data_IF_291267912659
#
_entry.id   IF_291267912659
#
_cell.length_a   1.000
_cell.length_b   1.000
_cell.length_c   1.000
_cell.angle_alpha   90.00
_cell.angle_beta   90.00
_cell.angle_gamma   90.00
#
_symmetry.space_group_name_H-M   'P 1'
#
loop_
_entity.id
_entity.type
_entity.pdbx_description
1 polymer ?
#
# COMPACT_ATOMS: atom_id res chain seq x y z
N UNK A 1 19.21 40.99 37.34
CA UNK A 1 18.26 40.12 37.01
C UNK A 1 17.38 40.39 35.36
N UNK A 2 17.99 41.22 34.57
CA UNK A 2 18.14 41.57 32.60
C UNK A 2 18.81 40.23 32.43
N UNK A 3 19.66 39.64 32.75
CA UNK A 3 20.68 38.40 32.41
C UNK A 3 19.93 36.76 32.66
N UNK A 4 19.14 37.28 33.68
CA UNK A 4 18.49 36.03 34.26
C UNK A 4 17.02 35.62 33.09
N UNK A 5 16.35 36.70 33.08
CA UNK A 5 15.12 37.01 31.62
C UNK A 5 15.61 36.46 30.28
N UNK A 6 16.89 36.48 29.74
CA UNK A 6 17.50 36.35 28.61
C UNK A 6 17.82 34.65 29.04
N UNK A 7 18.08 34.42 29.50
CA UNK A 7 18.25 32.47 30.08
C UNK A 7 17.33 31.59 29.94
N UNK A 8 16.07 32.49 30.54
CA UNK A 8 14.85 31.47 30.57
C UNK A 8 13.80 31.55 29.03
N UNK A 9 14.48 32.57 28.25
CA UNK A 9 14.00 32.49 26.98
C UNK A 9 14.16 31.78 25.83
N UNK A 10 15.68 31.47 26.15
CA UNK A 10 16.57 30.08 25.56
C UNK A 10 16.27 29.24 25.61
N UNK A 11 15.42 28.76 26.62
CA UNK A 11 14.82 27.33 27.44
C UNK A 11 13.60 26.87 26.29
N UNK A 12 12.99 28.12 25.89
CA UNK A 12 11.05 27.45 25.20
C UNK A 12 11.26 27.26 23.98
N UNK A 13 12.31 27.60 23.46
CA UNK A 13 12.86 27.17 22.05
C UNK A 13 13.20 25.49 22.08
N UNK A 14 13.22 24.80 23.25
CA UNK A 14 13.55 23.11 23.27
C UNK A 14 12.87 22.68 21.88
N UNK A 15 12.80 22.55 20.65
CA UNK A 15 11.87 22.06 19.85
C UNK A 15 11.19 20.99 20.19
N UNK A 16 10.15 20.92 19.72
CA UNK A 16 9.31 19.96 19.52
C UNK A 16 10.21 18.97 18.31
N UNK A 17 11.29 18.05 18.55
CA UNK A 17 11.84 17.37 17.41
C UNK A 17 10.38 16.41 16.88
N UNK A 18 9.45 16.39 16.30
CA UNK A 18 9.07 15.35 15.66
C UNK A 18 9.95 14.88 14.49
N UNK A 19 9.51 13.37 15.59
CA UNK A 19 10.46 11.79 15.05
C UNK A 19 9.61 12.00 13.63
N UNK A 20 10.90 12.57 12.22
CA UNK A 20 10.75 12.06 11.57
C UNK A 20 10.73 10.51 11.07
N UNK A 21 9.43 10.03 10.83
CA UNK A 21 10.08 8.37 10.45
C UNK A 21 10.17 8.79 9.12
N UNK A 22 11.68 8.24 8.83
CA UNK A 22 12.14 7.84 7.30
C UNK A 22 11.21 6.81 6.76
N UNK A 23 11.10 8.01 5.61
CA UNK A 23 10.33 7.06 4.48
C UNK A 23 10.55 5.68 4.11
N UNK A 24 9.32 4.53 4.08
CA UNK A 24 9.99 3.13 3.76
C UNK A 24 8.95 2.92 2.47
N UNK A 25 9.49 1.90 2.27
CA UNK A 25 8.43 1.13 0.62
C UNK A 25 8.11 -0.25 1.17
N UNK A 26 6.96 -0.51 0.84
CA UNK A 26 6.33 -1.58 1.62
C UNK A 26 5.64 -2.11 0.46
N UNK A 27 5.81 -4.08 0.65
CA UNK A 27 5.06 -4.94 -0.77
C UNK A 27 3.96 -5.58 0.17
N UNK A 28 2.89 -5.75 0.18
CA UNK A 28 1.98 -6.08 0.76
C UNK A 28 1.53 -7.04 -0.62
N UNK A 29 1.39 -8.35 -0.10
CA UNK A 29 1.10 -9.66 -0.92
C UNK A 29 -0.21 -10.53 -0.55
N UNK A 30 -0.60 -10.28 -1.37
CA UNK A 30 -2.79 -10.82 -0.91
C UNK A 30 -2.56 -11.99 -2.13
N UNK A 31 -3.56 -13.06 -1.83
CA UNK A 31 -3.41 -14.38 -2.39
C UNK A 31 -4.48 -14.65 -2.11
N UNK A 32 -5.49 -15.00 -1.10
CA UNK A 32 -6.59 -14.89 -0.32
C UNK A 32 -8.06 -14.31 -1.13
N UNK A 33 -9.00 -15.87 -1.30
CA UNK A 33 -9.84 -15.52 -1.99
C UNK A 33 -11.08 -14.83 -1.01
N UNK A 34 -10.35 -14.65 0.15
CA UNK A 34 -11.81 -14.11 1.52
C UNK A 34 -12.21 -13.11 1.46
N UNK A 35 -13.17 -12.48 1.46
CA UNK A 35 -13.45 -11.03 1.39
C UNK A 35 -12.97 -9.98 2.90
N UNK A 36 -12.84 -10.76 3.62
CA UNK A 36 -12.58 -10.29 5.10
C UNK A 36 -11.07 -9.63 5.11
N UNK A 37 -10.61 -11.15 4.04
CA UNK A 37 -8.96 -10.44 3.97
C UNK A 37 -8.76 -9.49 3.18
N UNK A 38 -9.57 -9.15 1.67
CA UNK A 38 -9.32 -7.95 1.15
C UNK A 38 -9.70 -7.02 1.43
N UNK A 39 -11.27 -7.18 2.83
CA UNK A 39 -11.24 -5.22 3.75
C UNK A 39 -9.95 -5.31 4.41
N UNK A 40 -9.28 -6.08 5.45
CA UNK A 40 -8.24 -5.89 6.04
C UNK A 40 -7.44 -5.16 5.38
N UNK A 41 -6.88 -5.78 4.17
CA UNK A 41 -5.76 -5.57 3.14
C UNK A 41 -5.62 -3.89 2.85
N UNK A 42 -7.28 -3.35 2.36
CA UNK A 42 -7.21 -2.43 1.79
C UNK A 42 -7.64 -1.46 3.21
N UNK A 43 -7.60 -1.57 4.17
CA UNK A 43 -7.58 -0.89 5.57
C UNK A 43 -6.26 -0.58 6.09
N UNK A 44 -5.08 -1.79 5.86
CA UNK A 44 -4.12 -1.79 5.89
C UNK A 44 -2.94 -0.54 5.12
N UNK A 45 -3.27 -0.75 4.07
CA UNK A 45 -2.70 -0.27 3.10
C UNK A 45 -3.34 1.49 3.08
N UNK A 46 -4.88 1.63 3.17
CA UNK A 46 -5.00 3.02 3.66
C UNK A 46 -4.50 3.94 4.73
N UNK A 47 -4.54 2.78 5.89
CA UNK A 47 -3.54 3.33 6.96
C UNK A 47 -2.54 3.94 7.10
N UNK A 48 -1.73 2.97 6.47
CA UNK A 48 -0.49 3.01 6.29
C UNK A 48 -0.14 4.71 5.49
N UNK A 49 -0.89 4.58 4.44
CA UNK A 49 -0.72 5.80 3.05
C UNK A 49 -1.12 7.17 3.64
N UNK A 50 -1.94 7.40 4.75
CA UNK A 50 -2.24 7.99 5.51
C UNK A 50 -1.77 8.80 6.99
N UNK A 51 -0.64 7.91 7.15
CA UNK A 51 0.24 8.26 8.26
C UNK A 51 1.49 8.40 7.90
N UNK A 52 1.93 8.10 6.72
CA UNK A 52 3.34 7.83 6.22
C UNK A 52 2.87 8.34 4.70
N UNK A 53 2.80 9.65 4.66
CA UNK A 53 2.81 9.89 2.81
C UNK A 53 3.85 10.37 1.99
N UNK A 54 4.98 10.06 2.49
CA UNK A 54 6.23 10.06 2.25
C UNK A 54 6.41 8.41 1.70
N UNK A 55 5.89 7.87 2.28
CA UNK A 55 6.32 6.07 1.95
C UNK A 55 5.65 5.60 0.42
N UNK A 56 5.72 4.81 -0.18
CA UNK A 56 5.61 4.18 -1.02
C UNK A 56 5.01 2.70 -0.60
N UNK A 57 3.81 2.32 -1.34
CA UNK A 57 3.03 0.82 -0.95
C UNK A 57 2.61 0.78 -2.47
N UNK A 58 2.90 -0.64 -2.37
CA UNK A 58 2.47 -1.40 -3.57
C UNK A 58 1.65 -2.77 -3.29
N UNK A 59 0.97 -2.97 -3.56
CA UNK A 59 -0.18 -4.46 -3.51
C UNK A 59 -0.32 -5.58 -4.38
N UNK A 60 0.00 -6.39 -4.30
CA UNK A 60 1.03 -7.74 -5.46
C UNK A 60 -0.97 -8.42 -5.00
N UNK A 61 -1.56 -8.53 -5.97
CA UNK A 61 -2.52 -9.80 -6.20
C UNK A 61 -2.61 -10.67 -7.28
N UNK A 62 -2.59 -11.69 -6.79
CA UNK A 62 -2.79 -13.30 -7.41
C UNK A 62 -3.13 -14.40 -7.06
N UNK A 63 -3.34 -15.21 -7.52
CA UNK A 63 -3.96 -16.30 -7.15
C UNK A 63 -5.62 -16.42 -6.73
N UNK A 64 -6.40 -16.44 -5.94
CA UNK A 64 -7.49 -16.15 -4.87
C UNK A 64 -7.56 -14.88 -5.02
N UNK A 65 -6.64 -14.00 -4.76
CA UNK A 65 -6.76 -12.89 -4.70
C UNK A 65 -7.32 -11.90 -5.66
N UNK A 66 -7.63 -12.72 -7.41
CA UNK A 66 -7.96 -11.88 -8.08
C UNK A 66 -9.29 -10.98 -8.31
N UNK A 67 -10.88 -11.83 -7.48
CA UNK A 67 -12.09 -11.15 -7.84
C UNK A 67 -11.73 -9.70 -6.84
N UNK A 68 -10.85 -9.34 -6.03
CA UNK A 68 -10.74 -8.03 -5.10
C UNK A 68 -10.20 -6.69 -6.23
N UNK A 69 -9.72 -7.41 -7.49
CA UNK A 69 -9.19 -5.97 -8.33
C UNK A 69 -10.38 -6.16 -9.50
N UNK A 70 -11.28 -6.86 -9.36
CA UNK A 70 -12.70 -7.37 -10.54
C UNK A 70 -13.41 -6.26 -10.55
N UNK A 71 -14.18 -5.61 -11.58
CA UNK A 71 -15.14 -4.27 -11.33
C UNK A 71 -16.05 -5.29 -10.87
N UNK A 72 -16.72 -6.18 -11.32
CA UNK A 72 -17.79 -7.31 -11.01
C UNK A 72 -17.92 -8.13 -9.77
N UNK A 73 -17.10 -8.08 -9.19
CA UNK A 73 -16.63 -8.74 -7.67
C UNK A 73 -16.23 -8.59 -7.08
N UNK A 74 -15.52 -6.94 -6.99
CA UNK A 74 -14.69 -6.77 -5.63
C UNK A 74 -15.70 -6.23 -4.64
N UNK A 75 -15.84 -6.84 -3.04
CA UNK A 75 -16.51 -6.07 -2.32
C UNK A 75 -15.83 -4.26 -2.10
N UNK A 76 -14.45 -4.44 -2.21
CA UNK A 76 -13.81 -3.02 -2.10
C UNK A 76 -13.42 -1.98 -3.02
N UNK A 77 -14.01 -2.08 -4.40
CA UNK A 77 -13.73 -1.30 -5.76
C UNK A 77 -13.66 -0.01 -5.03
N UNK A 78 -14.82 0.77 -4.61
CA UNK A 78 -14.58 1.81 -4.43
C UNK A 78 -13.43 2.69 -3.43
N UNK A 79 -12.92 1.86 -2.60
CA UNK A 79 -12.00 1.87 -1.83
C UNK A 79 -10.44 1.46 -2.34
N UNK A 80 -10.40 0.70 -3.34
CA UNK A 80 -9.37 0.10 -4.11
C UNK A 80 -9.37 1.33 -5.34
N UNK A 81 -10.22 1.57 -5.63
CA UNK A 81 -9.90 3.01 -7.10
C UNK A 81 -9.50 4.28 -6.09
N UNK A 82 -10.44 5.18 -5.21
CA UNK A 82 -9.49 6.17 -4.60
C UNK A 82 -8.35 5.91 -4.10
N UNK A 83 -7.83 4.55 -3.61
CA UNK A 83 -6.18 4.41 -3.05
C UNK A 83 -5.67 4.59 -3.86
N UNK A 84 -5.77 4.17 -5.80
CA UNK A 84 -5.05 3.59 -6.74
C UNK A 84 -4.79 4.81 -7.27
N UNK A 85 -6.01 5.99 -7.21
CA UNK A 85 -5.42 7.62 -7.41
C UNK A 85 -4.50 8.23 -6.80
N UNK A 86 -4.21 7.68 -5.68
CA UNK A 86 -2.98 8.40 -4.80
C UNK A 86 -1.05 7.84 -5.56
N UNK A 87 -0.39 8.99 -5.58
CA UNK A 87 0.94 8.68 -5.86
C UNK A 87 1.67 7.78 -5.07
N UNK A 88 1.66 7.43 -3.86
CA UNK A 88 2.46 6.95 -3.23
C UNK A 88 1.78 5.08 -3.40
N UNK A 89 0.60 4.96 -3.73
CA UNK A 89 -0.39 3.57 -3.55
C UNK A 89 -0.47 2.91 -4.99
N UNK A 90 0.43 1.69 -5.11
CA UNK A 90 -0.37 1.02 -6.03
C UNK A 90 -0.74 -0.46 -6.07
N UNK A 91 -1.42 -0.42 -7.04
CA UNK A 91 -2.39 -2.46 -7.12
C UNK A 91 -1.29 -2.65 -8.30
N UNK A 92 -1.16 -4.24 -8.17
CA UNK A 92 -0.68 -4.51 -9.47
C UNK A 92 -1.36 -6.34 -9.45
N UNK A 93 -1.46 -6.72 -10.13
CA UNK A 93 -2.02 -8.53 -10.26
C UNK A 93 -1.55 -8.70 -11.37
N UNK A 94 -1.39 -9.94 -11.11
CA UNK A 94 -0.50 -11.29 -11.52
C UNK A 94 -1.49 -11.63 -13.35
N UNK A 95 -0.88 -11.33 -14.65
CA UNK A 95 -0.97 -11.68 -15.72
C UNK A 95 -1.08 -13.23 -15.67
N UNK A 96 -0.82 -13.49 -15.33
CA UNK A 96 -0.83 -15.49 -15.48
C UNK A 96 -2.18 -16.01 -14.38
N UNK A 97 -2.31 -15.46 -13.49
CA UNK A 97 -3.69 -15.24 -12.73
C UNK A 97 -4.86 -15.01 -13.82
N UNK A 98 -4.93 -13.68 -14.57
CA UNK A 98 -5.50 -13.05 -15.13
C UNK A 98 -5.91 -13.99 -16.48
N UNK A 99 -4.77 -14.73 -16.93
CA UNK A 99 -4.97 -15.35 -18.16
C UNK A 99 -5.81 -17.14 -17.85
N UNK A 100 -5.23 -16.90 -16.58
CA UNK A 100 -6.18 -18.85 -16.16
C UNK A 100 -7.97 -18.57 -15.80
N UNK A 101 -7.87 -17.47 -15.77
CA UNK A 101 -9.49 -17.13 -15.30
C UNK A 101 -10.16 -15.96 -16.74
N UNK A 102 -9.75 -16.33 -17.50
CA UNK A 102 -9.76 -15.53 -18.90
C UNK A 102 -10.49 -14.35 -18.82
N UNK A 103 -9.67 -13.43 -18.04
CA UNK A 103 -9.92 -11.75 -17.37
C UNK A 103 -8.83 -11.28 -18.60
N UNK A 104 -9.37 -9.87 -18.72
CA UNK A 104 -8.61 -8.60 -19.01
C UNK A 104 -8.31 -7.82 -18.73
N UNK A 105 -7.52 -6.34 -19.03
CA UNK A 105 -7.39 -5.19 -18.43
C UNK A 105 -8.66 -4.37 -18.39
N UNK A 106 -10.00 -4.93 -19.12
CA UNK A 106 -10.68 -4.70 -18.96
C UNK A 106 -11.87 -4.81 -18.13
N UNK A 107 -11.77 -5.40 -17.14
CA UNK A 107 -12.25 -6.42 -16.32
C UNK A 107 -12.19 -5.77 -14.80
N UNK A 108 -11.01 -5.10 -14.91
CA UNK A 108 -9.85 -4.57 -13.83
C UNK A 108 -10.46 -3.13 -13.38
N UNK A 109 -10.79 -2.75 -11.87
CA UNK A 109 -10.91 -1.91 -11.25
C UNK A 109 -10.29 -0.45 -12.21
N UNK A 110 -10.59 0.72 -12.38
CA UNK A 110 -9.55 1.44 -12.71
C UNK A 110 -8.09 1.81 -11.85
N UNK A 111 -7.33 2.17 -12.12
CA UNK A 111 -6.21 2.73 -11.74
C UNK A 111 -5.21 1.06 -11.51
N UNK A 112 -5.54 -0.21 -11.57
CA UNK A 112 -5.00 -1.44 -11.27
C UNK A 112 -4.40 -1.76 -12.11
N UNK A 113 -2.66 -1.75 -12.58
CA UNK A 113 -1.67 -2.09 -12.81
C UNK A 113 -1.40 -3.90 -13.07
N UNK A 114 -1.16 -3.98 -14.11
CA UNK A 114 -0.65 -5.49 -14.80
C UNK A 114 0.64 -5.82 -14.65
N UNK A 115 1.03 -6.59 -14.07
CA UNK A 115 2.32 -7.72 -13.66
C UNK A 115 2.43 -8.71 -14.15
N UNK A 116 3.76 -9.26 -15.21
CA UNK A 116 3.72 -10.75 -16.05
C UNK A 116 4.08 -11.52 -15.15
N UNK A 117 4.61 -11.67 -13.43
CA UNK A 117 4.28 -12.85 -12.77
C UNK A 117 4.31 -11.91 -11.21
N UNK A 118 3.11 -12.01 -10.44
CA UNK A 118 3.02 -11.41 -9.25
C UNK A 118 4.15 -12.17 -8.44
N UNK A 119 4.37 -13.24 -8.42
CA UNK A 119 5.45 -13.81 -7.34
C UNK A 119 7.00 -13.43 -7.73
N UNK A 120 7.15 -13.09 -8.83
CA UNK A 120 8.11 -12.42 -9.39
C UNK A 120 8.52 -10.86 -9.12
N UNK A 121 7.46 -10.17 -9.15
CA UNK A 121 7.32 -8.71 -8.71
C UNK A 121 7.38 -8.38 -7.20
N UNK A 122 7.07 -9.42 -6.39
CA UNK A 122 7.77 -9.32 -5.07
C UNK A 122 8.73 -9.63 -4.47
N UNK A 123 9.26 -10.47 -5.19
CA UNK A 123 11.06 -10.83 -4.99
C UNK A 123 11.66 -9.68 -5.36
N UNK A 124 11.54 -9.06 -6.29
CA UNK A 124 12.21 -8.18 -6.99
C UNK A 124 12.11 -6.69 -6.21
N UNK A 125 10.80 -6.37 -5.55
CA UNK A 125 10.37 -5.33 -4.43
C UNK A 125 11.23 -5.95 -3.53
N UNK A 126 11.36 -7.09 -2.85
CA UNK A 126 12.50 -7.35 -2.12
C UNK A 126 13.94 -6.75 -2.64
N UNK A 127 14.40 -6.98 -3.23
CA UNK A 127 15.81 -6.74 -3.72
C UNK A 127 16.25 -5.27 -3.75
N UNK A 128 15.12 -4.46 -3.77
CA UNK A 128 14.84 -3.30 -3.90
C UNK A 128 14.82 -2.65 -2.55
N UNK A 129 14.68 -3.50 -1.80
CA UNK A 129 14.77 -2.95 -0.05
C UNK A 129 13.74 -2.57 0.43
N UNK A 130 12.74 -3.07 -0.34
CA UNK A 130 11.59 -3.14 0.38
C UNK A 130 10.57 -4.09 1.27
N UNK A 131 10.25 -3.31 2.42
CA UNK A 131 9.58 -4.25 3.57
C UNK A 131 8.73 -5.02 2.63
N UNK A 132 8.54 -6.35 3.34
CA UNK A 132 7.28 -7.56 2.73
C UNK A 132 5.98 -7.90 3.81
N UNK A 133 5.11 -7.57 3.33
CA UNK A 133 3.52 -7.94 4.41
C UNK A 133 2.79 -8.25 3.59
N UNK A 134 2.62 -10.01 4.22
CA UNK A 134 1.77 -11.04 3.82
C UNK A 134 -0.24 -10.67 4.54
N UNK A 135 -0.62 -10.49 3.49
CA UNK A 135 -2.38 -10.05 4.03
C UNK A 135 -3.02 -11.68 4.27
N UNK A 136 -2.98 -11.72 5.25
CA UNK A 136 -3.64 -13.42 5.66
C UNK A 136 -4.37 -13.00 7.08
N UNK A 137 -5.56 -14.22 7.21
CA UNK A 137 -6.62 -14.34 8.20
C UNK A 137 -5.17 -14.29 9.74
#
# INVERSE_FOLDING_TARGET
MKNLLIFCIALLVSGTAFAQTTPVKIVFDVTSSDKSVHESAIRHIKLMSDLYPASEFEMVLYSGSLPMVLKDESTVSKDLEMLAARENVSFKVCEMTMKRHEKTMANLIPGVGIVPDGILEIIMKQKEGWGYIKESK
#
